data_IF_523249188978
#
_entry.id   IF_523249188978
#
_cell.length_a   1.000
_cell.length_b   1.000
_cell.length_c   1.000
_cell.angle_alpha   90.00
_cell.angle_beta   90.00
_cell.angle_gamma   90.00
#
_symmetry.space_group_name_H-M   'P 1'
#
loop_
_entity.id
_entity.type
_entity.pdbx_description
1 polymer ?
#
# COMPACT_ATOMS: atom_id res chain seq x y z
N UNK A 1 -10.73 28.14 -85.04
CA UNK A 1 -9.41 27.53 -84.57
C UNK A 1 -8.76 28.61 -84.54
N UNK A 2 -8.75 29.33 -84.15
CA UNK A 2 -7.55 30.53 -83.60
C UNK A 2 -7.26 30.38 -82.46
N UNK A 3 -6.20 29.72 -81.76
CA UNK A 3 -5.31 29.68 -80.26
C UNK A 3 -4.76 30.79 -80.19
N UNK A 4 -4.78 31.72 -79.53
CA UNK A 4 -4.19 32.74 -79.32
C UNK A 4 -3.16 32.35 -77.96
N UNK A 5 -1.81 32.65 -78.21
CA UNK A 5 -0.70 31.81 -77.86
C UNK A 5 -0.28 32.84 -76.42
N UNK A 6 -0.56 32.48 -75.21
CA UNK A 6 -0.69 33.58 -74.45
C UNK A 6 0.84 33.40 -73.82
N UNK A 7 1.80 34.16 -74.34
CA UNK A 7 2.98 34.66 -74.57
C UNK A 7 3.54 35.29 -72.60
N UNK A 8 4.58 34.67 -72.41
CA UNK A 8 4.63 34.86 -71.04
C UNK A 8 5.72 36.46 -70.68
N UNK A 9 5.44 36.93 -69.45
CA UNK A 9 5.58 38.43 -69.21
C UNK A 9 7.21 38.86 -69.55
N UNK A 10 8.06 37.62 -69.41
CA UNK A 10 9.23 37.12 -69.48
C UNK A 10 9.65 37.39 -70.97
N UNK A 11 9.02 37.47 -71.85
CA UNK A 11 9.28 37.85 -74.01
C UNK A 11 8.96 39.10 -74.19
N UNK A 12 8.24 40.03 -73.10
CA UNK A 12 7.70 41.41 -73.60
C UNK A 12 8.64 41.80 -72.64
N UNK A 13 8.69 42.31 -71.51
CA UNK A 13 9.15 42.79 -70.65
C UNK A 13 11.21 42.78 -70.48
N UNK A 14 11.85 43.60 -70.39
CA UNK A 14 13.32 43.75 -70.28
C UNK A 14 13.79 43.97 -68.66
N UNK A 15 12.39 44.37 -68.18
CA UNK A 15 12.73 44.74 -66.79
C UNK A 15 13.16 43.85 -65.56
N UNK A 16 13.30 42.31 -65.81
CA UNK A 16 14.08 40.98 -65.22
C UNK A 16 13.18 41.10 -63.88
N UNK A 17 12.27 41.59 -63.31
CA UNK A 17 11.93 41.09 -61.90
C UNK A 17 10.33 40.71 -62.25
N UNK A 18 10.09 39.60 -62.45
CA UNK A 18 9.02 38.91 -62.85
C UNK A 18 8.67 37.61 -62.05
N UNK A 19 7.76 37.37 -61.57
CA UNK A 19 7.41 36.14 -60.65
C UNK A 19 6.33 35.23 -61.64
N UNK A 20 7.33 34.06 -62.35
CA UNK A 20 6.99 33.40 -63.15
C UNK A 20 7.42 31.96 -62.77
N UNK A 21 5.83 31.29 -62.79
CA UNK A 21 6.18 29.96 -62.62
C UNK A 21 7.03 28.86 -63.12
N UNK A 22 8.08 29.26 -64.38
CA UNK A 22 9.07 28.46 -65.55
C UNK A 22 10.39 28.83 -64.62
N UNK A 23 10.43 29.96 -64.24
CA UNK A 23 11.25 30.51 -63.49
C UNK A 23 11.66 29.75 -62.13
N UNK A 24 12.86 29.04 -61.27
CA UNK A 24 13.11 28.68 -60.28
C UNK A 24 13.24 29.24 -59.66
N UNK A 25 12.40 29.45 -58.03
CA UNK A 25 11.88 30.16 -56.97
C UNK A 25 13.25 31.16 -56.16
N UNK A 26 14.31 30.70 -56.91
CA UNK A 26 15.97 31.04 -56.58
C UNK A 26 16.13 32.20 -56.93
N UNK A 27 16.18 33.02 -57.76
CA UNK A 27 16.07 34.30 -57.97
C UNK A 27 16.69 35.16 -56.69
N UNK A 28 18.06 35.63 -57.08
CA UNK A 28 18.43 36.37 -55.89
C UNK A 28 17.83 37.82 -55.98
N UNK A 29 16.83 38.03 -55.14
CA UNK A 29 15.78 39.07 -54.81
C UNK A 29 17.25 39.76 -53.58
N UNK A 30 18.76 39.74 -54.05
CA UNK A 30 19.59 40.33 -53.25
C UNK A 30 20.88 40.70 -53.98
N UNK A 31 20.24 40.79 -55.54
CA UNK A 31 21.21 41.52 -56.44
C UNK A 31 20.45 41.89 -57.24
N UNK A 32 19.31 43.37 -57.09
CA UNK A 32 18.95 44.27 -58.26
C UNK A 32 20.50 44.14 -59.21
N UNK A 33 19.94 44.12 -60.52
CA UNK A 33 20.65 44.62 -61.31
C UNK A 33 20.57 46.12 -61.60
N UNK A 34 21.83 47.26 -60.78
CA UNK A 34 21.60 48.18 -61.04
C UNK A 34 22.48 48.44 -59.74
N UNK A 35 23.55 49.15 -60.04
CA UNK A 35 24.29 49.61 -59.09
C UNK A 35 23.84 51.10 -59.09
N UNK A 36 22.63 51.15 -57.97
CA UNK A 36 21.51 51.64 -57.65
C UNK A 36 22.43 52.51 -56.25
N UNK A 37 23.53 52.46 -55.89
CA UNK A 37 24.09 52.81 -54.55
C UNK A 37 23.07 54.45 -53.98
N UNK A 38 22.17 54.27 -53.96
CA UNK A 38 21.11 55.23 -53.29
C UNK A 38 21.51 56.18 -51.65
N UNK A 39 21.51 56.99 -51.56
CA UNK A 39 22.30 57.98 -50.50
C UNK A 39 22.38 57.12 -49.00
N UNK A 40 20.48 56.87 -49.27
CA UNK A 40 20.19 55.68 -48.24
C UNK A 40 21.05 54.69 -47.77
N UNK A 41 21.19 53.81 -49.05
CA UNK A 41 21.93 52.56 -48.96
C UNK A 41 23.12 52.90 -48.50
N UNK A 42 24.27 54.10 -49.06
CA UNK A 42 25.39 53.84 -48.21
C UNK A 42 25.54 54.89 -47.08
N UNK A 43 24.67 55.63 -46.61
CA UNK A 43 24.49 56.34 -45.35
C UNK A 43 24.12 55.03 -44.34
N UNK A 44 23.27 54.31 -44.35
CA UNK A 44 22.79 53.15 -43.39
C UNK A 44 23.19 51.88 -43.74
N UNK A 45 24.52 51.58 -43.26
CA UNK A 45 24.67 49.92 -43.73
C UNK A 45 24.64 49.44 -42.76
N UNK A 46 23.78 48.49 -43.06
CA UNK A 46 23.02 47.35 -41.77
C UNK A 46 24.73 46.92 -40.13
N UNK A 47 24.12 47.32 -39.52
CA UNK A 47 25.34 47.46 -38.43
C UNK A 47 25.34 46.03 -37.62
N UNK A 48 26.60 45.37 -37.44
CA UNK A 48 26.44 44.02 -36.33
C UNK A 48 26.63 44.53 -35.26
N UNK A 49 25.41 44.20 -34.37
CA UNK A 49 25.61 44.53 -32.95
C UNK A 49 26.06 43.38 -32.19
N UNK A 50 27.07 42.89 -31.81
CA UNK A 50 27.99 41.74 -30.82
C UNK A 50 26.73 41.72 -29.39
N UNK A 51 26.16 40.76 -29.55
CA UNK A 51 25.45 40.65 -28.31
C UNK A 51 26.45 40.58 -27.14
N UNK A 52 25.97 41.37 -26.34
CA UNK A 52 26.76 41.59 -24.84
C UNK A 52 26.55 40.39 -23.93
N UNK A 53 27.12 39.94 -23.60
CA UNK A 53 27.98 38.72 -22.49
C UNK A 53 27.03 38.90 -21.65
N UNK A 54 26.28 37.98 -20.41
CA UNK A 54 25.95 38.10 -19.53
C UNK A 54 27.00 37.80 -18.31
N UNK A 55 26.94 38.95 -17.62
CA UNK A 55 28.50 38.66 -15.94
C UNK A 55 27.69 38.00 -15.26
N UNK A 56 27.74 36.70 -14.79
CA UNK A 56 27.26 36.20 -13.57
C UNK A 56 28.26 36.34 -12.49
N UNK A 57 28.07 36.89 -11.09
CA UNK A 57 28.88 36.79 -10.11
C UNK A 57 29.16 34.92 -9.54
N UNK A 58 30.26 34.65 -9.37
CA UNK A 58 30.77 33.71 -9.21
C UNK A 58 29.87 32.89 -8.22
N UNK A 59 29.59 31.29 -8.31
CA UNK A 59 28.69 31.13 -7.02
C UNK A 59 29.48 30.39 -6.09
N UNK A 60 29.42 31.23 -4.85
CA UNK A 60 29.88 30.94 -3.48
C UNK A 60 29.12 29.69 -2.97
N UNK A 61 29.77 28.63 -2.75
CA UNK A 61 29.65 27.72 -2.63
C UNK A 61 29.71 27.52 -1.25
N UNK A 62 29.08 27.95 -0.03
CA UNK A 62 29.49 28.52 1.06
C UNK A 62 29.87 26.66 2.25
N UNK A 63 30.76 26.32 2.02
CA UNK A 63 31.09 24.83 2.44
C UNK A 63 30.62 25.47 4.31
N UNK A 64 29.77 24.99 4.75
CA UNK A 64 29.74 25.30 6.07
C UNK A 64 29.90 23.55 6.96
N UNK A 65 31.29 23.38 6.91
CA UNK A 65 31.33 22.47 7.47
C UNK A 65 30.81 21.04 7.59
N UNK A 66 30.77 20.48 8.97
CA UNK A 66 30.37 19.09 8.62
C UNK A 66 28.79 19.29 9.82
N UNK A 67 27.83 19.02 9.25
CA UNK A 67 26.75 18.82 10.40
C UNK A 67 26.61 17.59 11.50
N UNK A 68 26.65 17.86 12.74
CA UNK A 68 26.62 16.81 13.46
C UNK A 68 24.72 16.66 13.89
N UNK A 69 24.27 16.06 13.06
CA UNK A 69 22.60 16.05 13.14
C UNK A 69 22.37 15.01 14.42
N UNK A 70 22.84 15.01 15.37
CA UNK A 70 22.54 14.25 16.70
C UNK A 70 22.40 14.82 17.26
N UNK A 71 20.66 15.24 17.91
CA UNK A 71 20.41 15.80 18.64
C UNK A 71 20.40 15.15 20.20
N UNK A 72 20.61 16.01 21.19
CA UNK A 72 20.15 15.05 22.50
C UNK A 72 19.10 14.78 22.93
N UNK A 73 18.25 14.47 22.22
CA UNK A 73 16.68 13.83 21.92
C UNK A 73 17.14 12.12 21.60
N UNK A 74 17.27 12.60 20.25
CA UNK A 74 18.11 11.37 19.53
C UNK A 74 19.30 10.57 20.26
N UNK A 75 19.96 10.99 21.08
CA UNK A 75 20.76 10.51 21.85
C UNK A 75 20.31 9.80 23.29
N UNK A 76 19.66 10.20 23.70
CA UNK A 76 18.94 9.92 25.12
C UNK A 76 17.66 9.07 25.16
N UNK A 77 16.88 9.00 24.27
CA UNK A 77 15.88 8.39 24.08
C UNK A 77 15.57 7.57 22.93
N UNK A 78 15.88 6.79 22.80
CA UNK A 78 16.01 5.32 21.80
C UNK A 78 15.59 4.11 22.15
N UNK A 79 14.72 3.45 21.57
CA UNK A 79 13.75 2.13 22.08
C UNK A 79 14.39 1.29 22.55
N UNK A 80 14.35 1.03 24.25
CA UNK A 80 14.75 0.14 25.25
C UNK A 80 13.98 -1.02 24.39
N UNK A 81 14.86 -1.92 24.37
CA UNK A 81 14.55 -3.71 24.47
C UNK A 81 14.37 -4.44 25.88
N UNK A 82 13.06 -4.21 26.22
CA UNK A 82 12.71 -5.47 27.88
C UNK A 82 11.96 -6.56 27.43
N UNK A 83 12.26 -7.51 27.98
CA UNK A 83 12.12 -8.82 27.94
C UNK A 83 10.54 -8.99 28.57
N UNK A 84 9.47 -9.79 28.17
CA UNK A 84 7.97 -9.65 28.48
C UNK A 84 8.53 -10.02 30.05
N UNK A 85 7.08 -9.63 30.38
CA UNK A 85 7.24 -10.32 32.05
C UNK A 85 6.52 -11.16 32.25
N UNK A 86 7.45 -12.41 32.73
CA UNK A 86 6.48 -13.81 32.92
C UNK A 86 6.01 -13.92 34.09
N UNK A 87 4.58 -14.46 33.80
CA UNK A 87 3.63 -14.51 35.25
C UNK A 87 4.16 -15.34 36.23
N UNK A 88 4.23 -14.79 37.52
CA UNK A 88 4.83 -15.95 38.69
C UNK A 88 3.13 -16.17 39.26
N UNK A 89 3.01 -17.41 38.93
CA UNK A 89 1.76 -17.92 39.17
C UNK A 89 2.66 -19.30 40.46
N UNK A 90 1.75 -19.05 41.62
CA UNK A 90 1.95 -19.79 42.54
C UNK A 90 1.98 -21.57 42.10
N UNK A 91 2.65 -22.48 42.96
CA UNK A 91 2.62 -23.68 42.46
C UNK A 91 1.05 -24.23 43.38
N UNK A 92 0.23 -24.20 42.58
CA UNK A 92 -0.78 -25.15 43.89
C UNK A 92 -0.95 -26.50 43.65
N UNK A 93 -0.62 -26.87 44.75
CA UNK A 93 -0.36 -28.11 45.51
C UNK A 93 -1.64 -28.99 45.89
N UNK A 94 -2.33 -29.63 45.03
CA UNK A 94 -3.53 -29.96 45.33
C UNK A 94 -3.29 -30.78 46.72
N UNK A 95 -4.30 -30.68 47.70
CA UNK A 95 -4.03 -31.24 49.03
C UNK A 95 -4.71 -32.20 48.45
N UNK A 96 -4.48 -33.86 48.75
CA UNK A 96 -5.55 -34.88 48.44
C UNK A 96 -6.23 -35.12 49.63
N UNK A 97 -7.08 -34.99 49.64
CA UNK A 97 -8.11 -35.91 50.73
C UNK A 97 -8.14 -37.50 51.26
N UNK A 98 -7.81 -37.54 52.22
CA UNK A 98 -8.15 -39.26 52.41
C UNK A 98 -9.16 -39.76 51.87
N UNK A 99 -9.65 -40.92 52.35
CA UNK A 99 -10.77 -41.89 51.89
C UNK A 99 -11.87 -41.87 52.87
N UNK A 100 -12.97 -41.57 53.13
CA UNK A 100 -14.02 -41.46 53.28
C UNK A 100 -14.88 -42.91 53.50
N UNK A 101 -14.84 -43.25 54.39
CA UNK A 101 -15.20 -44.87 54.76
C UNK A 101 -17.36 -44.22 55.28
N UNK A 102 -17.48 -43.24 55.10
CA UNK A 102 -19.03 -42.74 55.19
C UNK A 102 -20.16 -44.10 55.91
N UNK A 103 -19.54 -44.78 57.14
CA UNK A 103 -20.17 -45.59 57.95
C UNK A 103 -21.14 -44.94 59.26
N UNK A 104 -22.48 -44.68 59.37
CA UNK A 104 -23.00 -44.15 60.40
C UNK A 104 -23.30 -45.10 61.10
N UNK A 105 -24.25 -45.25 62.52
CA UNK A 105 -24.48 -45.57 63.27
C UNK A 105 -25.57 -46.34 63.12
N UNK A 106 -26.37 -45.83 62.24
CA UNK A 106 -28.05 -45.63 61.65
C UNK A 106 -27.69 -46.92 60.69
N UNK A 107 -27.01 -46.75 59.61
CA UNK A 107 -26.43 -47.86 58.72
C UNK A 107 -26.17 -49.37 59.16
N UNK A 108 -25.25 -49.18 60.02
CA UNK A 108 -24.37 -50.30 60.60
C UNK A 108 -26.10 -50.89 61.27
N UNK A 109 -26.74 -50.19 62.39
CA UNK A 109 -27.48 -51.09 63.32
C UNK A 109 -29.08 -51.50 62.63
N UNK A 110 -29.75 -51.29 61.31
CA UNK A 110 -30.77 -50.87 60.82
C UNK A 110 -30.91 -51.94 59.77
N UNK A 111 -30.34 -52.88 59.64
CA UNK A 111 -30.37 -53.80 58.29
C UNK A 111 -31.25 -54.75 58.28
N UNK A 112 -31.81 -55.30 56.90
CA UNK A 112 -32.98 -56.11 57.23
C UNK A 112 -32.69 -57.54 57.84
N UNK A 113 -33.54 -57.72 59.10
CA UNK A 113 -33.52 -58.96 59.79
C UNK A 113 -34.80 -59.82 59.22
N UNK A 114 -34.68 -61.40 59.36
CA UNK A 114 -35.25 -61.76 58.52
C UNK A 114 -35.85 -62.52 60.25
N UNK A 115 -37.34 -62.74 59.89
CA UNK A 115 -38.48 -62.71 61.67
C UNK A 115 -38.93 -64.07 61.31
N UNK A 116 -38.69 -65.03 62.36
CA UNK A 116 -39.08 -66.06 62.02
C UNK A 116 -41.06 -66.59 63.13
N UNK A 117 -42.02 -66.38 61.66
CA UNK A 117 -43.19 -66.72 62.07
C UNK A 117 -43.23 -68.00 62.63
N UNK A 118 -44.22 -68.52 63.83
CA UNK A 118 -44.60 -69.64 64.33
C UNK A 118 -45.92 -69.38 64.25
N UNK A 119 -46.21 -70.46 63.46
CA UNK A 119 -47.92 -70.65 63.14
C UNK A 119 -48.49 -71.65 63.99
N UNK A 120 -49.57 -71.35 64.80
CA UNK A 120 -50.15 -72.73 65.99
C UNK A 120 -51.13 -73.48 65.40
N UNK A 121 -50.77 -74.79 65.45
CA UNK A 121 -51.61 -76.09 64.83
C UNK A 121 -53.32 -75.56 64.91
N UNK A 122 -53.74 -75.93 63.78
CA UNK A 122 -55.68 -76.46 63.55
C UNK A 122 -55.70 -78.09 63.81
N UNK A 123 -56.18 -78.95 64.48
CA UNK A 123 -56.58 -80.15 64.05
C UNK A 123 -57.88 -79.89 64.11
N UNK A 124 -59.03 -80.42 63.34
CA UNK A 124 -60.60 -80.32 63.56
C UNK A 124 -60.64 -81.57 63.21
N UNK A 125 -60.98 -83.06 63.64
CA UNK A 125 -61.06 -84.72 63.34
C UNK A 125 -62.45 -85.20 63.59
N UNK A 126 -63.11 -85.49 62.73
CA UNK A 126 -64.84 -85.97 62.58
C UNK A 126 -64.40 -86.45 61.11
N UNK A 127 -64.36 -87.39 60.86
CA UNK A 127 -64.79 -88.42 59.73
C UNK A 127 -63.57 -89.65 60.27
N UNK A 128 -64.59 -90.65 60.79
CA UNK A 128 -64.09 -92.21 60.41
C UNK A 128 -65.11 -92.84 61.25
N UNK A 129 -66.44 -92.89 60.87
CA UNK A 129 -67.46 -94.00 61.27
C UNK A 129 -67.15 -95.41 60.76
N UNK A 130 -67.77 -96.59 61.78
CA UNK A 130 -67.65 -97.74 61.40
C UNK A 130 -66.32 -98.81 61.84
N UNK A 131 -66.47 -99.68 62.59
CA UNK A 131 -66.84 -100.93 62.81
C UNK A 131 -67.61 -101.56 63.82
N UNK A 132 -68.87 -101.71 63.98
CA UNK A 132 -69.29 -102.40 65.22
C UNK A 132 -69.06 -103.77 64.85
N UNK A 133 -68.91 -104.57 65.89
CA UNK A 133 -69.16 -105.86 66.59
C UNK A 133 -68.77 -105.87 68.01
#
# INVERSE_FOLDING_TARGET
MSEEEERCICQICQCGNHKCAHVENNWPTTTGIGESTTEYGAQYPGKEAVRTRAIHPAETTLNSGEFHGETTNKADFYEKQFERNRSFKPIVSTIQSGEFNGDTTHKSDFNLKQVRLVLGEVVNSLQNIFVSI
#
